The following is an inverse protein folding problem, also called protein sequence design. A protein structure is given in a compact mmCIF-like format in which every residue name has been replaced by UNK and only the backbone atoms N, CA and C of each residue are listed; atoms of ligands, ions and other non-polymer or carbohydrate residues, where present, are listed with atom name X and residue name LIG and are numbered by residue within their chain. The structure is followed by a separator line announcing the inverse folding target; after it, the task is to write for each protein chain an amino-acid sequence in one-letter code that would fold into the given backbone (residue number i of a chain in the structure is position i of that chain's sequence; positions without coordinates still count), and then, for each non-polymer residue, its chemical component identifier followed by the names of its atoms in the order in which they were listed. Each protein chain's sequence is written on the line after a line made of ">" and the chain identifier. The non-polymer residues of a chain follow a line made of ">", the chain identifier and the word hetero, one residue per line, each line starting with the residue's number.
data_IF_675500677914
#
_entry.id   IF_675500677914
#
_cell.length_a   1.000
_cell.length_b   1.000
_cell.length_c   1.000
_cell.angle_alpha   90.00
_cell.angle_beta   90.00
_cell.angle_gamma   90.00
#
_symmetry.space_group_name_H-M   'P 1'
#
loop_
_entity.id
_entity.type
_entity.pdbx_description
1 polymer ?
#
# COMPACT_ATOMS: atom_id res chain seq x y z
N UNK A 1 3.53 15.98 -2.37
CA UNK A 1 2.68 14.98 -3.25
C UNK A 1 3.04 14.69 -5.11
N UNK A 2 3.02 15.82 -5.54
CA UNK A 2 3.07 15.48 -7.09
C UNK A 2 4.37 15.14 -7.69
N UNK A 3 5.61 15.99 -7.40
CA UNK A 3 6.88 15.28 -7.24
C UNK A 3 7.48 13.74 -6.80
N UNK A 4 6.39 13.45 -5.60
CA UNK A 4 6.78 12.20 -5.14
C UNK A 4 6.37 11.15 -6.07
N UNK A 5 5.25 11.26 -6.43
CA UNK A 5 4.45 10.21 -8.00
C UNK A 5 4.89 10.43 -8.73
N UNK A 6 5.65 11.30 -9.39
CA UNK A 6 6.24 11.39 -10.28
C UNK A 6 7.51 10.62 -10.19
N UNK A 7 8.12 10.80 -8.90
CA UNK A 7 9.62 10.56 -8.71
C UNK A 7 9.16 8.64 -8.92
N UNK A 8 7.95 8.47 -7.82
CA UNK A 8 8.12 6.76 -7.47
C UNK A 8 7.67 5.93 -9.35
N UNK A 9 6.78 6.90 -10.22
CA UNK A 9 6.83 6.36 -11.30
C UNK A 9 7.32 6.30 -12.29
N UNK A 10 9.20 7.31 -12.23
CA UNK A 10 10.09 7.36 -12.80
C UNK A 10 10.54 5.90 -12.55
N UNK A 11 10.88 5.51 -11.36
CA UNK A 11 11.76 4.71 -11.14
C UNK A 11 10.75 3.09 -11.56
N UNK A 12 9.41 3.02 -11.72
CA UNK A 12 8.72 2.13 -12.06
C UNK A 12 9.17 1.99 -13.69
N UNK A 13 8.90 3.33 -14.61
CA UNK A 13 8.97 3.43 -15.69
C UNK A 13 10.21 2.63 -16.31
N UNK A 14 11.45 3.26 -15.73
CA UNK A 14 12.95 2.86 -16.19
C UNK A 14 13.21 1.44 -15.66
N UNK A 15 12.19 0.35 -14.97
CA UNK A 15 12.49 -0.34 -14.28
C UNK A 15 13.74 -1.00 -13.29
N UNK A 16 13.82 -0.15 -12.63
CA UNK A 16 14.45 0.40 -11.28
C UNK A 16 14.16 -0.33 -10.53
N UNK A 17 12.78 0.04 -10.02
CA UNK A 17 12.18 -0.68 -9.39
C UNK A 17 10.57 -0.54 -9.32
N UNK A 18 10.11 -2.13 -9.19
CA UNK A 18 8.63 -2.16 -9.55
C UNK A 18 7.65 -2.17 -8.28
N UNK A 19 8.28 -1.43 -6.93
CA UNK A 19 7.48 -1.49 -5.86
C UNK A 19 7.64 -2.94 -5.31
N UNK A 20 6.99 -3.61 -3.66
CA UNK A 20 5.76 -2.02 -3.45
C UNK A 20 6.23 -1.16 -2.76
N UNK A 21 5.69 0.02 -2.64
CA UNK A 21 5.76 0.93 -2.09
C UNK A 21 4.68 1.81 -1.23
N UNK A 22 4.97 1.86 0.69
CA UNK A 22 4.26 2.58 1.14
C UNK A 22 4.06 3.75 1.35
N UNK A 23 3.26 4.30 1.30
CA UNK A 23 2.67 6.03 1.61
C UNK A 23 2.35 6.18 2.47
N UNK A 24 2.69 6.79 3.16
CA UNK A 24 1.66 7.03 4.79
C UNK A 24 1.25 8.09 4.68
N UNK A 25 0.32 9.20 4.91
CA UNK A 25 -0.21 10.23 4.63
C UNK A 25 -1.40 10.60 5.54
N UNK A 26 -1.82 11.50 6.15
CA UNK A 26 -3.05 12.04 7.22
C UNK A 26 -3.98 11.41 6.18
N UNK A 27 -4.87 10.80 7.65
CA UNK A 27 -6.21 10.66 6.89
C UNK A 27 -7.18 11.64 5.90
N UNK A 28 -6.82 12.81 6.56
CA UNK A 28 -7.37 14.06 5.39
C UNK A 28 -7.12 14.62 3.91
N UNK A 29 -5.62 14.08 3.25
CA UNK A 29 -5.07 14.04 2.71
C UNK A 29 -5.22 12.54 1.83
N UNK A 30 -5.58 11.52 2.31
CA UNK A 30 -6.07 10.53 1.14
C UNK A 30 -6.12 10.54 0.29
N UNK A 31 -7.69 10.73 0.36
CA UNK A 31 -8.44 10.95 -1.14
C UNK A 31 -7.67 12.02 -2.14
N UNK A 32 -7.03 13.09 -2.10
CA UNK A 32 -6.11 13.84 -2.93
C UNK A 32 -4.76 13.56 -3.46
N UNK A 33 -4.28 12.30 -2.26
CA UNK A 33 -2.73 11.69 -2.83
C UNK A 33 -3.75 10.32 -3.97
N UNK A 34 -4.54 9.83 -3.56
CA UNK A 34 -5.59 8.75 -4.45
C UNK A 34 -5.50 9.47 -6.11
N UNK A 35 -6.45 10.60 -5.88
CA UNK A 35 -6.82 11.73 -7.29
C UNK A 35 -5.64 11.98 -8.22
N UNK A 36 -4.37 12.47 -7.62
CA UNK A 36 -3.09 12.54 -7.85
C UNK A 36 -2.50 11.01 -8.62
N UNK A 37 -2.21 10.36 -7.59
CA UNK A 37 -2.14 8.96 -8.41
C UNK A 37 -2.65 8.73 -9.74
N UNK A 38 -3.94 8.52 -9.13
CA UNK A 38 -4.80 8.22 -10.81
C UNK A 38 -4.25 8.82 -11.86
N UNK A 39 -4.21 10.51 -11.84
CA UNK A 39 -3.70 11.69 -12.49
C UNK A 39 -2.54 11.33 -12.64
N UNK A 40 -1.06 11.39 -12.14
CA UNK A 40 0.15 11.43 -12.35
C UNK A 40 0.81 9.82 -12.81
N UNK A 41 0.24 8.96 -12.42
CA UNK A 41 0.81 7.38 -12.62
C UNK A 41 0.01 6.38 -12.45
N UNK A 42 -1.08 6.76 -13.67
CA UNK A 42 -2.29 5.58 -14.35
C UNK A 42 -2.11 4.72 -14.34
N UNK A 43 -0.59 3.97 -14.69
CA UNK A 43 -0.59 2.48 -14.54
C UNK A 43 0.36 1.69 -13.14
N UNK A 44 0.29 2.37 -12.33
CA UNK A 44 0.18 1.98 -10.78
C UNK A 44 -1.12 1.20 -10.40
N UNK A 45 -0.94 0.06 -9.67
CA UNK A 45 -1.88 -0.31 -8.58
C UNK A 45 -1.86 -0.17 -7.45
N UNK A 46 -2.81 0.93 -6.84
CA UNK A 46 -2.68 1.19 -5.81
C UNK A 46 -4.21 0.74 -4.76
N UNK A 47 -4.07 0.49 -4.09
CA UNK A 47 -4.65 0.29 -3.01
C UNK A 47 -4.66 1.21 -1.75
N UNK A 48 -6.00 1.21 -2.03
CA UNK A 48 -6.46 2.74 -0.09
C UNK A 48 -6.17 1.56 0.70
N UNK A 49 -5.61 1.60 1.86
CA UNK A 49 -5.66 0.83 3.01
C UNK A 49 -6.43 1.35 3.84
N UNK A 50 -7.48 1.51 4.23
CA UNK A 50 -8.41 2.80 5.61
C UNK A 50 -9.47 2.23 5.47
N UNK A 51 -10.63 2.81 6.49
CA UNK A 51 -10.97 1.62 6.75
C UNK A 51 -11.50 1.21 8.05
N UNK A 52 -12.96 0.64 8.49
CA UNK A 52 -12.86 -0.41 9.53
C UNK A 52 -12.04 -1.60 9.80
N UNK A 53 -12.32 -2.45 10.78
CA UNK A 53 -11.54 -3.64 10.77
C UNK A 53 -12.16 -4.52 9.46
N UNK A 54 -13.00 -4.57 9.72
CA UNK A 54 -13.93 -5.28 8.80
C UNK A 54 -13.58 -5.02 6.94
N UNK A 55 -13.59 -3.75 6.82
CA UNK A 55 -12.96 -3.31 5.90
C UNK A 55 -11.81 -4.02 5.42
N UNK A 56 -11.27 -3.78 6.07
CA UNK A 56 -9.27 -3.87 6.19
C UNK A 56 -9.14 -5.61 5.86
N UNK A 57 -10.19 -6.34 6.54
CA UNK A 57 -9.95 -7.83 6.66
C UNK A 57 -10.02 -7.99 4.95
N UNK A 58 -11.04 -7.21 4.44
CA UNK A 58 -11.52 -7.68 2.88
C UNK A 58 -10.19 -7.47 2.36
N UNK A 59 -9.85 -6.18 2.38
CA UNK A 59 -8.89 -5.70 1.48
C UNK A 59 -7.33 -6.57 1.09
N UNK A 60 -6.57 -6.98 2.98
CA UNK A 60 -5.54 -8.12 3.28
C UNK A 60 -6.40 -8.93 2.42
N UNK A 61 -7.38 -9.83 2.06
CA UNK A 61 -7.60 -11.06 2.11
C UNK A 61 -7.34 -10.87 0.36
N UNK A 62 -7.96 -9.80 -0.35
CA UNK A 62 -8.35 -9.76 -1.90
C UNK A 62 -7.63 -8.81 -2.50
N UNK A 63 -6.90 -7.98 -1.75
CA UNK A 63 -5.60 -6.94 -2.88
C UNK A 63 -4.47 -6.91 -2.36
N UNK A 64 -3.88 -7.70 -1.47
CA UNK A 64 -2.22 -8.20 -0.90
C UNK A 64 -1.61 -8.75 -1.42
N UNK A 65 -2.05 -9.70 -1.84
CA UNK A 65 -1.55 -11.04 -2.86
C UNK A 65 -2.35 -11.46 -3.92
N UNK A 66 -1.98 -12.09 -5.27
CA UNK A 66 -2.24 -12.91 -6.30
C UNK A 66 -2.52 -14.69 -5.42
N UNK A 67 -2.00 -14.37 -4.53
CA UNK A 67 -1.79 -15.86 -3.79
C UNK A 67 -3.02 -16.22 -3.25
N UNK A 68 -3.85 -17.12 -3.41
CA UNK A 68 -4.99 -16.90 -2.35
C UNK A 68 -4.73 -17.36 -0.80
N UNK A 69 -5.16 -17.06 0.56
CA UNK A 69 -4.84 -17.09 1.35
C UNK A 69 -2.93 -16.55 2.20
N UNK A 70 -3.08 -15.91 1.20
CA UNK A 70 -1.54 -15.33 1.35
C UNK A 70 -1.56 -14.75 2.72
N UNK A 71 -2.55 -13.51 3.10
CA UNK A 71 -3.06 -13.48 4.15
C UNK A 71 -3.93 -14.27 5.01
N UNK A 72 -3.88 -14.75 6.19
CA UNK A 72 -5.17 -15.44 7.12
C UNK A 72 -5.95 -15.12 6.83
N UNK A 73 -7.24 -15.29 6.49
CA UNK A 73 -8.62 -14.56 7.09
C UNK A 73 -8.80 -14.52 8.01
N UNK A 74 -9.34 -13.83 8.60
CA UNK A 74 -9.46 -12.91 10.40
C UNK A 74 -9.42 -11.56 10.50
N UNK A 75 -10.74 -10.79 11.40
CA UNK A 75 -10.73 -9.40 11.63
C UNK A 75 -9.12 -8.72 12.40
N UNK A 76 -8.32 -9.98 12.60
CA UNK A 76 -6.96 -9.23 12.64
C UNK A 76 -5.58 -9.72 11.98
N UNK A 77 -5.05 -8.34 11.86
CA UNK A 77 -3.64 -8.38 10.53
C UNK A 77 -2.99 -9.55 11.15
N UNK A 78 -2.46 -10.24 9.95
CA UNK A 78 -1.33 -11.55 10.14
C UNK A 78 -0.61 -11.12 9.44
N UNK A 79 0.49 -11.72 9.58
CA UNK A 79 1.40 -11.75 8.76
C UNK A 79 1.16 -12.53 7.42
N UNK A 80 1.83 -11.90 6.42
CA UNK A 80 1.56 -12.38 4.81
C UNK A 80 2.62 -13.45 4.74
N UNK A 81 2.11 -14.64 3.97
CA UNK A 81 2.81 -16.08 3.85
C UNK A 81 3.87 -15.26 3.39
N UNK A 82 5.96 -15.88 3.83
CA UNK A 82 6.42 -15.88 2.79
C UNK A 82 6.69 -16.50 1.47
N UNK A 83 7.16 -15.64 0.64
CA UNK A 83 7.49 -15.91 -0.87
C UNK A 83 6.32 -15.47 -1.55
N UNK A 84 4.90 -15.22 -0.73
CA UNK A 84 3.71 -14.49 -1.54
C UNK A 84 3.81 -13.31 -2.06
N UNK A 85 4.12 -12.84 -3.73
CA UNK A 85 4.43 -11.83 -4.50
C UNK A 85 3.17 -11.38 -4.20
N UNK A 86 3.03 -9.39 -3.59
CA UNK A 86 2.68 -8.47 -3.37
C UNK A 86 2.05 -8.34 -5.09
N UNK A 87 0.62 -7.87 -5.07
CA UNK A 87 -0.59 -7.45 -6.31
C UNK A 87 -0.15 -5.99 -6.63
N UNK A 88 0.10 -5.24 -5.68
CA UNK A 88 -0.22 -3.74 -5.59
C UNK A 88 1.42 -3.03 -5.74
N UNK A 89 1.22 -1.91 -6.61
CA UNK A 89 2.02 -0.85 -6.81
C UNK A 89 1.91 -0.27 -5.93
N UNK A 90 1.80 0.29 -5.16
CA UNK A 90 1.35 1.42 -3.91
C UNK A 90 0.38 0.73 -3.15
N UNK A 91 0.23 1.20 -1.76
CA UNK A 91 -0.44 1.23 -0.51
C UNK A 91 -0.51 2.35 0.20
N UNK A 92 -1.42 3.00 0.05
CA UNK A 92 -1.79 4.27 0.61
C UNK A 92 -2.15 4.24 1.90
N UNK A 93 -2.17 4.65 3.05
CA UNK A 93 -2.70 4.59 4.78
C UNK A 93 -2.24 5.89 5.38
N UNK A 94 -3.13 5.51 6.84
CA UNK A 94 -2.37 6.72 7.75
C UNK A 94 -1.66 6.16 8.31
N UNK A 95 -1.06 6.84 9.60
CA UNK A 95 0.26 6.44 10.41
C UNK A 95 -0.23 5.66 11.52
N UNK A 96 -1.43 5.16 11.57
CA UNK A 96 -2.19 5.00 12.80
C UNK A 96 -2.32 3.63 12.53
N UNK A 97 -2.89 3.89 11.05
CA UNK A 97 -3.30 2.19 10.23
C UNK A 97 -1.80 1.68 10.10
N UNK A 98 -0.63 1.96 10.11
CA UNK A 98 0.26 1.16 9.77
C UNK A 98 1.01 0.50 11.73
N UNK A 99 0.46 1.18 12.57
CA UNK A 99 0.58 0.91 14.00
C UNK A 99 -0.23 -0.26 14.10
N UNK A 100 -1.40 -0.23 13.87
CA UNK A 100 -2.27 -0.99 14.45
C UNK A 100 -2.07 -2.23 13.73
N UNK A 101 -1.78 -2.32 12.21
CA UNK A 101 -1.45 -3.64 11.55
C UNK A 101 -0.21 -4.06 11.26
N UNK A 102 0.75 -3.53 12.13
CA UNK A 102 2.04 -3.57 12.12
C UNK A 102 2.71 -5.02 11.55
N UNK A 103 1.92 -6.04 12.09
CA UNK A 103 1.78 -7.41 11.48
C UNK A 103 1.95 -7.87 10.47
N UNK A 104 1.13 -7.28 9.40
CA UNK A 104 0.82 -7.58 8.50
C UNK A 104 1.64 -6.27 7.28
N UNK A 105 1.66 -5.24 7.40
CA UNK A 105 2.58 -4.50 7.01
C UNK A 105 3.77 -4.25 7.08
N UNK A 106 4.25 -4.61 8.27
CA UNK A 106 5.46 -5.25 8.86
C UNK A 106 6.16 -6.43 7.82
N UNK A 107 5.38 -7.45 7.53
CA UNK A 107 5.35 -8.61 6.51
C UNK A 107 6.17 -8.53 5.42
N UNK A 108 5.62 -7.24 4.47
CA UNK A 108 5.82 -6.50 3.38
C UNK A 108 7.17 -6.36 3.27
N UNK A 109 8.11 -6.37 1.94
CA UNK A 109 9.44 -6.23 1.92
C UNK A 109 9.24 -4.97 1.24
N UNK A 110 8.98 -3.89 1.49
CA UNK A 110 8.73 -2.27 1.17
C UNK A 110 9.69 -2.09 0.26
N UNK A 111 9.91 -1.70 -0.97
CA UNK A 111 10.84 -1.31 -1.97
C UNK A 111 11.04 0.71 -1.41
N UNK A 112 10.05 1.45 -0.90
CA UNK A 112 10.14 2.73 -0.75
C UNK A 112 9.20 3.01 0.62
N UNK A 113 9.47 3.51 1.41
CA UNK A 113 8.53 4.11 2.15
C UNK A 113 8.51 5.99 2.04
N UNK A 114 7.62 6.73 1.77
CA UNK A 114 6.68 7.68 2.00
C UNK A 114 6.18 8.02 3.33
N UNK A 115 6.33 9.38 3.84
CA UNK A 115 5.95 10.14 4.83
C UNK A 115 5.40 11.47 4.43
N UNK A 116 4.41 12.15 4.57
CA UNK A 116 3.88 12.69 4.07
C UNK A 116 3.47 13.52 5.98
N UNK A 117 3.90 15.16 5.92
CA UNK A 117 3.90 15.71 7.05
C UNK A 117 4.68 15.04 7.60
N UNK A 118 5.96 14.76 7.64
CA UNK A 118 7.00 14.91 8.45
C UNK A 118 7.80 15.59 9.44
#
# INVERSE_FOLDING_TARGET
>A
TIQTITFLYSLYKEGHCKGPFLVSVPLSTIINWEREFETWAPDFYVVTYVGDKDSRAVIRENEFSFDEGAVRAGGRASKMRSNSSVKFHVLLTSYELISIDVACLGSVDWAVLVVDEA
#
